data_IF_721585568951
#
_entry.id   IF_721585568951
#
_cell.length_a   1.000
_cell.length_b   1.000
_cell.length_c   1.000
_cell.angle_alpha   90.00
_cell.angle_beta   90.00
_cell.angle_gamma   90.00
#
_symmetry.space_group_name_H-M   'P 1'
#
loop_
_entity.id
_entity.type
_entity.pdbx_description
1 polymer ?
#
# COMPACT_ATOMS: atom_id res chain seq x y z
N UNK A 1 15.83 -0.04 -11.43
CA UNK A 1 14.41 -0.09 -11.02
C UNK A 1 13.27 -1.00 -10.30
N UNK A 2 12.78 -0.16 -9.76
CA UNK A 2 11.83 -0.62 -8.71
C UNK A 2 10.39 -0.85 -10.12
N UNK A 3 10.34 -2.77 -9.58
CA UNK A 3 8.92 -3.03 -10.77
C UNK A 3 8.33 -3.16 -9.84
N UNK A 4 7.28 -2.09 -9.58
CA UNK A 4 5.80 -1.97 -9.12
C UNK A 4 4.90 -2.94 -9.44
N UNK A 5 4.89 -3.44 -10.94
CA UNK A 5 4.32 -4.57 -11.60
C UNK A 5 4.65 -5.49 -10.86
N UNK A 6 6.09 -5.56 -10.94
CA UNK A 6 6.11 -7.70 -10.46
C UNK A 6 5.79 -7.67 -8.96
N UNK A 7 5.72 -6.72 -8.07
CA UNK A 7 5.37 -6.77 -6.97
C UNK A 7 3.77 -7.23 -6.88
N UNK A 8 2.92 -6.32 -7.66
CA UNK A 8 1.48 -6.87 -7.69
C UNK A 8 1.21 -8.42 -8.51
N UNK A 9 2.40 -8.71 -9.83
CA UNK A 9 2.21 -10.23 -10.49
C UNK A 9 2.74 -11.22 -9.22
N UNK A 10 3.67 -10.80 -8.41
CA UNK A 10 3.85 -12.01 -7.29
C UNK A 10 2.99 -12.96 -6.36
N UNK A 11 1.37 -11.55 -6.40
CA UNK A 11 0.78 -12.06 -5.89
C UNK A 11 -0.08 -12.94 -6.44
N UNK A 12 0.16 -14.01 -7.57
CA UNK A 12 -0.56 -14.42 -8.02
C UNK A 12 0.28 -15.61 -8.53
N UNK A 13 -0.40 -16.88 -8.86
CA UNK A 13 0.16 -18.07 -8.88
C UNK A 13 0.01 -18.40 -10.20
N UNK A 14 0.48 -18.91 -11.39
CA UNK A 14 0.35 -19.61 -12.66
C UNK A 14 -0.36 -20.82 -12.07
N UNK A 15 -1.78 -21.25 -12.95
CA UNK A 15 -2.22 -22.64 -12.67
C UNK A 15 -2.99 -22.95 -14.40
N UNK A 16 -3.15 -24.05 -15.13
CA UNK A 16 -3.51 -24.56 -16.08
C UNK A 16 -4.73 -23.19 -16.82
N UNK A 17 -5.30 -22.83 -16.20
CA UNK A 17 -6.50 -21.97 -16.67
C UNK A 17 -6.30 -20.85 -16.18
N UNK A 18 -5.38 -20.15 -16.11
CA UNK A 18 -4.72 -19.12 -15.52
C UNK A 18 -3.92 -18.28 -14.83
N UNK A 19 -4.64 -17.76 -13.18
CA UNK A 19 -3.85 -17.49 -12.24
C UNK A 19 -4.85 -17.60 -10.96
N UNK A 20 -4.19 -18.06 -10.28
CA UNK A 20 -4.82 -18.09 -8.85
C UNK A 20 -4.45 -16.87 -7.81
N UNK A 21 -5.43 -16.31 -7.31
CA UNK A 21 -5.17 -14.85 -6.08
C UNK A 21 -6.19 -15.10 -5.36
N UNK A 22 -5.64 -14.93 -4.25
CA UNK A 22 -5.94 -15.03 -2.52
C UNK A 22 -5.76 -13.44 -2.05
N UNK A 23 -7.00 -13.48 -1.78
CA UNK A 23 -7.19 -11.95 -0.89
C UNK A 23 -6.61 -11.73 0.02
N UNK A 24 -6.51 -12.34 1.02
CA UNK A 24 -5.96 -12.86 2.31
C UNK A 24 -5.09 -14.14 2.42
N UNK A 25 -4.31 -14.52 3.67
CA UNK A 25 -4.04 -15.36 4.50
C UNK A 25 -5.21 -16.60 4.83
N UNK A 26 -6.12 -16.27 4.69
CA UNK A 26 -7.55 -17.50 5.55
C UNK A 26 -8.23 -17.27 4.33
N UNK A 27 -8.19 -16.30 2.88
CA UNK A 27 -9.49 -16.54 2.14
C UNK A 27 -9.02 -17.92 0.97
N UNK A 28 -9.76 -17.96 0.16
CA UNK A 28 -9.50 -19.15 -0.74
C UNK A 28 -9.13 -18.66 -2.26
N UNK A 29 -8.64 -19.49 -2.85
CA UNK A 29 -7.89 -19.33 -4.33
C UNK A 29 -9.16 -18.90 -4.84
N UNK A 30 -8.81 -18.24 -5.69
CA UNK A 30 -10.12 -17.47 -6.72
C UNK A 30 -9.38 -17.37 -8.08
N UNK A 31 -9.91 -18.21 -8.95
CA UNK A 31 -9.42 -17.76 -10.55
C UNK A 31 -9.73 -16.68 -11.02
N UNK A 32 -8.17 -16.17 -11.65
CA UNK A 32 -8.19 -14.95 -12.46
C UNK A 32 -7.87 -15.53 -14.05
N UNK A 33 -8.76 -14.96 -14.97
CA UNK A 33 -8.44 -15.47 -16.59
C UNK A 33 -6.94 -14.85 -16.92
N UNK A 34 -6.24 -15.15 -17.74
CA UNK A 34 -5.08 -14.55 -18.23
C UNK A 34 -4.96 -12.91 -18.72
N UNK A 35 -6.53 -12.69 -19.09
CA UNK A 35 -7.11 -11.23 -20.04
C UNK A 35 -7.41 -10.56 -18.84
N UNK A 36 -7.67 -10.66 -17.65
CA UNK A 36 -8.42 -10.15 -16.31
C UNK A 36 -6.95 -9.78 -15.93
N UNK A 37 -5.80 -10.86 -15.64
CA UNK A 37 -4.35 -10.55 -15.07
C UNK A 37 -3.78 -9.33 -16.02
N UNK A 38 -3.44 -9.64 -17.48
CA UNK A 38 -3.09 -8.49 -18.20
C UNK A 38 -3.71 -7.29 -17.72
N UNK A 39 -5.05 -6.92 -17.58
CA UNK A 39 -5.39 -5.89 -17.26
C UNK A 39 -5.40 -5.03 -16.20
N UNK A 40 -5.18 -5.73 -15.14
CA UNK A 40 -4.63 -5.68 -13.74
C UNK A 40 -3.23 -5.38 -13.96
N UNK A 41 -2.65 -5.83 -14.02
CA UNK A 41 -1.14 -6.19 -14.45
C UNK A 41 -0.84 -4.17 -15.05
N UNK A 42 -1.20 -4.01 -16.30
CA UNK A 42 -1.16 -3.21 -16.96
C UNK A 42 -2.25 -1.54 -16.27
N UNK A 43 -3.11 -2.20 -15.25
CA UNK A 43 -3.70 -0.60 -14.60
C UNK A 43 -2.84 -0.12 -13.89
N UNK A 44 -2.18 -1.25 -12.81
CA UNK A 44 -1.33 -1.16 -11.82
C UNK A 44 0.12 -0.42 -12.15
N UNK A 45 0.48 -0.90 -13.53
CA UNK A 45 1.75 0.20 -14.32
C UNK A 45 1.34 1.25 -14.55
N UNK A 46 0.50 1.70 -15.25
CA UNK A 46 0.00 2.81 -15.14
C UNK A 46 -0.06 3.69 -13.95
N UNK A 47 -0.78 3.43 -12.98
CA UNK A 47 -0.74 3.99 -11.94
C UNK A 47 0.96 4.24 -11.07
N UNK A 48 1.16 3.08 -10.66
CA UNK A 48 2.26 2.50 -9.86
C UNK A 48 3.78 2.51 -10.40
N UNK A 49 3.85 2.97 -11.73
CA UNK A 49 4.81 3.34 -12.82
C UNK A 49 5.46 4.76 -12.69
N UNK A 50 6.72 4.80 -13.06
CA UNK A 50 7.19 6.37 -12.57
C UNK A 50 6.50 7.35 -13.48
N UNK A 51 5.82 7.37 -14.37
CA UNK A 51 5.02 8.15 -15.41
C UNK A 51 3.90 8.48 -13.93
N UNK A 52 3.18 7.69 -14.08
CA UNK A 52 1.99 7.44 -12.86
C UNK A 52 2.35 8.61 -11.18
N UNK A 53 3.55 7.77 -10.75
CA UNK A 53 3.95 8.61 -9.98
C UNK A 53 4.20 10.12 -10.21
N UNK A 54 5.03 10.58 -10.73
CA UNK A 54 4.97 11.84 -11.14
C UNK A 54 3.77 12.69 -11.89
N UNK A 55 2.81 12.05 -12.12
CA UNK A 55 1.73 12.50 -12.43
C UNK A 55 0.70 12.99 -11.13
N UNK A 56 0.91 11.98 -10.69
CA UNK A 56 0.80 11.87 -9.09
C UNK A 56 0.98 13.11 -7.97
N UNK A 57 2.48 12.85 -8.34
CA UNK A 57 3.39 14.44 -7.62
C UNK A 57 2.91 15.92 -7.98
N UNK A 58 2.79 15.83 -9.39
CA UNK A 58 2.82 17.02 -10.25
C UNK A 58 1.47 17.31 -10.03
N UNK A 59 0.33 17.08 -9.71
CA UNK A 59 -1.15 16.77 -9.48
C UNK A 59 -1.32 17.22 -8.21
N UNK A 60 -0.48 16.73 -7.41
CA UNK A 60 -0.76 17.45 -5.50
C UNK A 60 0.04 18.21 -5.47
N UNK A 61 0.96 18.57 -6.48
CA UNK A 61 1.61 20.00 -6.09
C UNK A 61 1.40 21.14 -6.46
N UNK A 62 0.48 20.36 -7.77
CA UNK A 62 -0.48 21.92 -8.67
C UNK A 62 -2.13 22.13 -7.07
N UNK A 63 -2.66 20.92 -6.89
CA UNK A 63 -3.41 21.36 -6.10
C UNK A 63 -3.21 22.04 -4.67
N UNK A 64 -1.89 21.69 -4.37
CA UNK A 64 -1.48 22.69 -2.69
C UNK A 64 -1.57 23.80 -3.25
N UNK A 65 -0.82 24.41 -4.52
CA UNK A 65 -0.53 25.50 -4.54
C UNK A 65 -1.43 25.85 -4.81
N UNK A 66 -2.67 25.47 -6.03
CA UNK A 66 -3.92 26.04 -5.85
C UNK A 66 -4.70 26.34 -4.80
N UNK A 67 -4.81 25.35 -3.72
CA UNK A 67 -5.68 25.42 -2.16
C UNK A 67 -4.82 26.80 -1.39
N UNK A 68 -3.10 26.63 -1.72
CA UNK A 68 -3.00 27.65 -0.67
C UNK A 68 -3.18 29.35 -1.28
N UNK A 69 -3.48 29.34 -2.59
CA UNK A 69 -3.36 30.74 -3.14
C UNK A 69 -5.52 31.05 -2.97
N UNK A 70 -6.31 29.87 -2.63
CA UNK A 70 -7.38 30.23 -2.44
C UNK A 70 -7.83 30.56 -0.40
N UNK A 71 -6.60 30.13 0.14
CA UNK A 71 -6.67 30.08 1.70
C UNK A 71 -5.43 31.46 1.35
N UNK A 72 -4.88 32.19 1.21
CA UNK A 72 -4.59 33.17 0.61
C UNK A 72 -5.22 34.15 0.68
N UNK A 73 -6.31 34.26 -0.62
CA UNK A 73 -7.33 35.06 -1.07
C UNK A 73 -8.47 35.67 -0.34
N UNK A 74 -9.12 33.94 0.22
CA UNK A 74 -10.30 34.43 1.77
C UNK A 74 -9.59 34.59 2.48
N UNK A 75 -8.25 34.94 3.10
CA UNK A 75 -7.88 34.99 4.06
C UNK A 75 -8.30 34.12 5.25
N UNK A 76 -8.36 33.17 5.07
CA UNK A 76 -8.73 32.22 6.05
C UNK A 76 -7.51 31.60 6.58
N UNK A 77 -8.32 30.91 7.95
CA UNK A 77 -6.65 31.01 8.79
C UNK A 77 -5.55 29.72 8.67
N UNK A 78 -4.48 30.31 9.14
CA UNK A 78 -3.43 28.77 8.89
C UNK A 78 -3.68 27.72 9.19
N UNK A 79 -4.35 27.27 9.96
CA UNK A 79 -4.98 25.27 9.97
C UNK A 79 -5.57 25.15 8.75
N UNK A 80 -6.20 26.25 7.78
CA UNK A 80 -6.89 25.66 7.03
C UNK A 80 -6.09 24.99 5.77
N UNK A 81 -5.02 25.54 5.78
CA UNK A 81 -3.79 25.03 5.15
C UNK A 81 -3.13 23.36 5.37
N UNK A 82 -3.12 23.53 6.78
CA UNK A 82 -2.91 22.00 7.12
C UNK A 82 -3.95 21.20 6.99
N UNK A 83 -5.31 21.50 7.07
CA UNK A 83 -6.31 20.48 6.70
C UNK A 83 -6.75 20.54 5.32
N UNK A 84 -6.34 21.13 4.34
CA UNK A 84 -6.21 21.18 2.62
C UNK A 84 -5.20 19.97 2.51
N UNK A 85 -4.06 20.29 3.12
CA UNK A 85 -2.91 19.21 2.71
C UNK A 85 -2.68 17.91 3.19
N UNK A 86 -3.66 18.22 4.41
CA UNK A 86 -4.06 16.26 5.46
C UNK A 86 -4.68 15.64 4.50
N UNK A 87 -6.32 16.72 3.91
CA UNK A 87 -6.99 16.08 2.90
C UNK A 87 -6.42 15.94 1.74
N UNK A 88 -5.60 16.41 1.32
CA UNK A 88 -4.80 15.83 -0.05
C UNK A 88 -4.29 14.79 -0.32
N UNK A 89 -3.79 14.49 0.69
CA UNK A 89 -2.47 13.46 0.97
C UNK A 89 -3.10 12.27 1.32
N UNK A 90 -4.11 12.70 2.05
CA UNK A 90 -5.14 11.42 2.38
C UNK A 90 -6.01 11.07 1.02
N UNK A 91 -6.93 11.54 0.26
CA UNK A 91 -7.34 11.96 -0.83
C UNK A 91 -6.20 10.53 -1.47
N UNK A 92 -5.53 11.25 -1.98
CA UNK A 92 -4.03 10.61 -2.64
C UNK A 92 -4.06 9.25 -2.20
N UNK A 93 -3.61 8.79 -0.90
CA UNK A 93 -3.19 7.79 -0.38
C UNK A 93 -4.71 6.72 -0.42
N UNK A 94 -6.02 7.09 -0.04
CA UNK A 94 -6.84 6.68 -0.23
C UNK A 94 -7.48 5.85 -1.95
N UNK A 95 -7.04 7.11 -3.01
CA UNK A 95 -7.26 6.85 -4.48
C UNK A 95 -6.24 5.33 -4.51
N UNK A 96 -4.81 5.03 -4.17
CA UNK A 96 -4.09 4.61 -4.36
C UNK A 96 -4.33 2.68 -3.33
N UNK A 97 -4.81 2.99 -1.96
CA UNK A 97 -5.49 1.95 -1.75
C UNK A 97 -6.64 1.53 -2.41
N UNK A 98 -7.22 2.33 -2.98
CA UNK A 98 -8.11 1.40 -3.81
C UNK A 98 -7.84 1.15 -5.13
N UNK A 99 -7.39 1.63 -5.96
CA UNK A 99 -5.92 1.14 -6.59
C UNK A 99 -5.56 -0.33 -6.46
N UNK A 100 -5.28 -0.33 -5.27
CA UNK A 100 -4.42 -1.85 -4.94
C UNK A 100 -5.06 -2.53 -4.66
N UNK A 101 -6.91 -2.07 -4.21
CA UNK A 101 -7.55 -3.22 -3.80
C UNK A 101 -8.59 -3.59 -5.41
N UNK A 102 -7.84 -3.74 -6.39
CA UNK A 102 -8.34 -3.63 -7.68
C UNK A 102 -8.70 -5.53 -7.82
N UNK A 103 -7.57 -5.75 -7.44
CA UNK A 103 -7.96 -7.65 -7.34
C UNK A 103 -8.72 -7.86 -6.40
N UNK A 104 -8.87 -7.53 -5.32
CA UNK A 104 -9.66 -7.94 -4.72
C UNK A 104 -11.44 -7.60 -4.61
N UNK A 105 -11.44 -6.47 -5.60
CA UNK A 105 -12.64 -6.01 -6.11
C UNK A 105 -13.23 -7.09 -7.16
N UNK A 106 -12.15 -7.44 -7.94
CA UNK A 106 -12.64 -8.42 -9.05
C UNK A 106 -13.03 -9.76 -8.87
N UNK A 107 -12.56 -10.40 -7.72
CA UNK A 107 -12.86 -11.71 -7.65
C UNK A 107 -13.96 -11.67 -6.29
N UNK A 108 -14.44 -10.62 -5.99
CA UNK A 108 -15.50 -10.32 -4.43
C UNK A 108 -16.46 -11.29 -5.36
N UNK A 109 -17.08 -11.78 -4.78
CA UNK A 109 -18.59 -12.91 -4.83
C UNK A 109 -18.29 -14.20 -5.77
N UNK A 110 -16.61 -14.44 -6.28
CA UNK A 110 -16.50 -15.25 -7.33
C UNK A 110 -16.63 -16.96 -6.15
N UNK A 111 -17.11 -17.76 -7.41
CA UNK A 111 -16.76 -19.29 -6.85
C UNK A 111 -15.39 -19.09 -6.32
N UNK A 112 -15.13 -20.19 -5.33
CA UNK A 112 -13.56 -20.21 -4.87
C UNK A 112 -13.46 -21.33 -5.67
N UNK A 113 -12.28 -21.70 -6.40
CA UNK A 113 -11.81 -22.53 -7.05
C UNK A 113 -10.23 -22.98 -6.60
N UNK A 114 -9.60 -22.87 -5.16
CA UNK A 114 -9.15 -23.41 -4.68
C UNK A 114 -9.15 -23.42 -3.01
N UNK A 115 -8.93 -24.53 -2.33
CA UNK A 115 -8.90 -24.19 -0.88
C UNK A 115 -7.56 -22.97 0.33
N UNK A 116 -8.57 -22.66 1.08
CA UNK A 116 -7.82 -21.43 1.66
C UNK A 116 -6.12 -21.84 2.06
N UNK A 117 -4.89 -21.81 1.75
CA UNK A 117 -3.65 -22.15 1.67
C UNK A 117 -3.00 -22.29 2.93
N UNK A 118 -2.24 -23.61 3.06
CA UNK A 118 -1.70 -24.09 4.87
C UNK A 118 -1.10 -22.75 4.91
N UNK A 119 -0.78 -22.73 6.39
CA UNK A 119 -0.31 -21.27 7.06
C UNK A 119 0.93 -20.86 6.57
N UNK A 120 2.01 -22.50 6.08
CA UNK A 120 3.56 -22.17 5.87
C UNK A 120 3.52 -21.50 4.38
N UNK A 121 2.18 -22.10 3.36
CA UNK A 121 2.50 -21.74 2.46
C UNK A 121 1.85 -20.14 1.91
N UNK A 122 0.90 -19.60 2.99
CA UNK A 122 0.67 -18.59 2.93
C UNK A 122 1.56 -17.33 3.42
N UNK A 123 2.57 -17.62 4.53
CA UNK A 123 3.53 -16.91 4.65
C UNK A 123 4.86 -16.98 4.00
N UNK A 124 4.96 -17.88 3.40
CA UNK A 124 6.46 -17.84 1.68
C UNK A 124 5.42 -16.77 1.24
N UNK A 125 4.10 -17.24 0.59
CA UNK A 125 3.85 -16.67 -0.36
C UNK A 125 3.84 -14.93 -0.17
N UNK A 126 3.56 -14.25 1.06
CA UNK A 126 3.66 -12.96 1.59
C UNK A 126 5.12 -12.71 1.45
N UNK A 127 6.24 -13.58 2.03
CA UNK A 127 7.60 -12.87 1.61
C UNK A 127 7.78 -12.84 0.26
N UNK A 128 7.07 -13.62 -0.60
CA UNK A 128 7.53 -13.42 -2.21
C UNK A 128 6.86 -12.55 -2.78
N UNK A 129 5.75 -12.07 -2.38
CA UNK A 129 5.18 -10.77 -3.13
C UNK A 129 5.74 -9.59 -2.86
N UNK A 130 6.08 -9.07 -1.48
CA UNK A 130 6.81 -8.16 -1.38
C UNK A 130 8.30 -8.04 -2.18
N UNK A 131 8.88 -9.13 -1.84
CA UNK A 131 10.30 -9.14 -2.34
C UNK A 131 11.33 -8.53 -1.00
N UNK A 132 12.60 -9.38 -0.89
CA UNK A 132 13.38 -9.20 0.08
C UNK A 132 13.38 -7.26 0.35
N UNK A 133 14.19 -7.03 -0.72
CA UNK A 133 14.57 -5.97 -0.84
C UNK A 133 13.53 -4.53 -0.52
N UNK A 134 12.27 -5.04 -0.58
CA UNK A 134 11.08 -4.42 -0.18
C UNK A 134 11.12 -4.17 0.64
N UNK A 135 10.71 -5.68 2.20
CA UNK A 135 10.77 -5.62 2.98
C UNK A 135 11.26 -5.34 3.64
N UNK A 136 12.85 -5.01 3.42
CA UNK A 136 14.02 -4.24 4.50
C UNK A 136 13.41 -2.87 4.48
N UNK A 137 13.10 -2.37 3.01
CA UNK A 137 12.81 -0.91 3.34
C UNK A 137 11.98 -0.83 3.73
N UNK A 138 10.41 -1.15 3.94
CA UNK A 138 9.31 -1.18 4.60
C UNK A 138 9.37 -1.11 6.06
N UNK A 139 10.39 -1.92 6.36
CA UNK A 139 11.10 -2.31 7.85
C UNK A 139 12.10 -0.84 8.44
N UNK A 140 12.24 -0.78 7.57
CA UNK A 140 13.18 0.83 7.87
C UNK A 140 12.54 2.05 8.01
N UNK A 141 11.74 2.23 6.91
CA UNK A 141 10.61 3.10 7.14
C UNK A 141 10.00 3.14 8.19
N UNK A 142 9.46 2.12 8.51
CA UNK A 142 8.55 1.87 9.81
C UNK A 142 9.53 1.76 10.94
N UNK A 143 10.70 1.86 10.77
CA UNK A 143 11.53 2.08 11.96
C UNK A 143 11.65 3.43 12.45
N UNK A 144 12.22 3.87 11.26
CA UNK A 144 12.46 5.86 10.74
C UNK A 144 10.76 6.52 11.74
N UNK A 145 9.41 6.06 11.08
CA UNK A 145 8.29 6.68 11.14
C UNK A 145 7.94 6.71 12.67
N UNK A 146 8.40 5.05 13.34
CA UNK A 146 8.41 4.89 15.22
C UNK A 146 9.32 5.87 15.88
N UNK A 147 10.64 6.33 15.12
CA UNK A 147 11.23 7.20 15.83
C UNK A 147 10.92 8.61 16.08
N UNK A 148 10.26 8.88 15.02
CA UNK A 148 9.93 10.39 15.11
C UNK A 148 8.64 10.32 15.34
N UNK A 149 7.53 9.33 15.57
CA UNK A 149 6.34 8.94 16.40
C UNK A 149 6.71 9.36 17.98
N UNK A 150 7.95 8.23 18.33
CA UNK A 150 8.27 8.45 19.63
C UNK A 150 8.99 10.22 20.11
N UNK A 151 9.32 10.27 19.23
CA UNK A 151 9.90 12.19 19.38
C UNK A 151 9.01 13.27 19.69
N UNK A 152 7.71 12.42 19.03
CA UNK A 152 6.23 13.57 18.83
C UNK A 152 5.74 13.02 20.19
N UNK A 153 5.81 12.33 20.77
CA UNK A 153 4.89 11.68 21.87
C UNK A 153 5.65 12.31 22.96
N UNK A 154 6.66 12.43 22.97
CA UNK A 154 7.49 13.06 24.11
C UNK A 154 7.00 14.81 24.29
N UNK A 155 7.07 15.49 22.60
CA UNK A 155 6.75 17.04 22.69
C UNK A 155 5.02 17.28 23.01
N UNK A 156 4.31 16.23 22.33
CA UNK A 156 2.49 16.18 22.99
C UNK A 156 2.11 14.95 22.42
N UNK A 157 2.18 14.65 24.11
CA UNK A 157 1.49 13.12 24.64
C UNK A 157 0.43 12.78 23.76
N UNK A 158 -0.67 13.48 24.36
CA UNK A 158 -2.22 13.62 23.61
C UNK A 158 -2.47 12.81 22.48
N UNK A 159 -1.28 13.36 21.27
CA UNK A 159 -1.18 12.70 19.48
C UNK A 159 -0.49 12.08 19.66
N UNK A 160 1.01 12.63 20.45
CA UNK A 160 1.70 11.26 19.67
C UNK A 160 1.89 9.86 20.53
N UNK A 161 1.46 9.93 21.43
CA UNK A 161 1.24 8.53 22.16
C UNK A 161 0.51 7.12 21.63
N UNK A 162 -0.07 8.00 20.53
CA UNK A 162 -1.44 7.25 19.58
C UNK A 162 -0.85 6.97 18.43
N UNK A 163 -0.21 8.15 18.14
CA UNK A 163 0.79 7.89 16.72
C UNK A 163 1.69 6.73 16.51
N UNK A 164 2.63 6.53 17.94
CA UNK A 164 3.47 5.78 17.97
C UNK A 164 3.01 4.35 18.52
N UNK A 165 2.19 4.10 18.76
CA UNK A 165 1.15 2.65 19.20
C UNK A 165 0.93 2.70 17.71
N UNK A 166 0.26 3.05 16.89
CA UNK A 166 0.19 2.67 15.35
C UNK A 166 1.49 2.40 14.60
N UNK A 167 2.16 3.20 14.51
CA UNK A 167 3.46 2.96 14.02
C UNK A 167 4.35 2.30 14.62
N UNK A 168 4.31 1.91 15.84
CA UNK A 168 5.08 0.63 16.71
C UNK A 168 4.33 -0.73 16.22
N UNK A 169 2.88 -1.02 15.84
CA UNK A 169 2.42 -1.85 15.32
C UNK A 169 2.52 -2.16 13.58
N UNK A 170 2.78 -1.04 13.10
CA UNK A 170 3.23 -0.93 11.56
C UNK A 170 4.28 -1.42 11.56
N UNK A 171 5.44 -1.20 12.54
CA UNK A 171 7.01 -1.70 12.53
C UNK A 171 7.52 -2.54 12.86
N UNK A 172 6.30 -3.24 13.81
CA UNK A 172 6.66 -4.74 14.10
C UNK A 172 5.99 -6.05 13.15
N UNK A 173 4.80 -5.50 12.19
CA UNK A 173 4.16 -6.47 11.13
C UNK A 173 5.19 -6.46 10.11
N UNK A 174 5.98 -5.17 10.19
CA UNK A 174 6.81 -4.95 8.60
C UNK A 174 8.21 -5.54 9.03
N UNK A 175 8.77 -5.58 9.98
CA UNK A 175 9.82 -6.33 10.79
C UNK A 175 9.46 -7.91 10.67
N UNK A 176 8.25 -8.12 11.13
CA UNK A 176 8.29 -9.40 11.15
C UNK A 176 7.73 -10.37 9.74
N UNK A 177 7.51 -9.56 8.36
CA UNK A 177 7.38 -9.93 7.28
C UNK A 177 8.64 -9.56 6.76
N UNK A 178 9.55 -9.03 6.99
CA UNK A 178 11.11 -9.19 6.81
C UNK A 178 11.43 -10.16 7.17
N UNK A 179 11.66 -10.74 8.43
CA UNK A 179 11.86 -11.47 8.74
C UNK A 179 11.59 -13.22 8.02
N UNK A 180 10.56 -13.22 7.50
CA UNK A 180 9.75 -14.27 6.91
C UNK A 180 10.54 -14.00 5.63
N UNK A 181 10.50 -13.11 4.78
CA UNK A 181 11.00 -13.04 3.78
C UNK A 181 12.50 -14.09 3.28
N UNK A 182 13.42 -13.65 4.44
CA UNK A 182 14.58 -14.28 4.59
C UNK A 182 14.51 -15.56 5.14
N UNK A 183 13.71 -16.58 5.51
CA UNK A 183 13.21 -17.35 6.22
C UNK A 183 13.67 -18.53 4.89
N UNK A 184 14.48 -19.57 4.90
CA UNK A 184 14.62 -20.72 3.77
C UNK A 184 13.00 -21.35 3.88
#
# INVERSE_FOLDING_TARGET
MFDTAGVLARSFTPVEEGYLFYPSRWSYGYLVKPEEYEELIDDWRRVAGWKGLWSLIGLMVVALLVGMAIVYWLGLAEWANTVLSLGLAGGLAGHLIWKSTAANRMVRGRKPAAPPRASRAADHAMGKALGRPMAVWLAILSLIALGWAITFAVVTPLWGIPAAIIFGIMAFFNLRIAVRAFRP
#
